data_IF_207009174214
#
_entry.id   IF_207009174214
#
_cell.length_a   1.000
_cell.length_b   1.000
_cell.length_c   1.000
_cell.angle_alpha   90.00
_cell.angle_beta   90.00
_cell.angle_gamma   90.00
#
_symmetry.space_group_name_H-M   'P 1'
#
loop_
_entity.id
_entity.type
_entity.pdbx_description
1 polymer ?
#
# COMPACT_ATOMS: atom_id res chain seq x y z
N UNK A 1 18.18 28.88 14.51
CA UNK A 1 17.08 27.86 15.11
C UNK A 1 17.78 26.28 15.26
N UNK A 2 18.43 26.20 16.03
CA UNK A 2 18.86 24.96 17.01
C UNK A 2 17.84 24.21 16.72
N UNK A 3 17.37 23.10 16.22
CA UNK A 3 16.55 21.91 16.45
C UNK A 3 16.11 21.75 17.67
N UNK A 4 15.10 21.71 18.17
CA UNK A 4 15.14 21.31 19.37
C UNK A 4 15.23 20.12 19.89
N UNK A 5 16.50 20.33 21.00
CA UNK A 5 17.25 18.97 21.28
C UNK A 5 16.78 18.12 22.51
N UNK A 6 15.18 18.50 22.04
CA UNK A 6 14.56 17.47 23.15
C UNK A 6 13.71 16.43 22.51
N UNK A 7 13.53 16.18 21.60
CA UNK A 7 12.68 15.30 20.69
C UNK A 7 13.75 14.12 20.65
N UNK A 8 13.75 12.97 21.42
CA UNK A 8 14.19 11.57 21.04
C UNK A 8 13.30 10.70 20.36
N UNK A 9 13.48 10.67 19.08
CA UNK A 9 12.59 9.63 18.35
C UNK A 9 12.37 8.12 18.92
N UNK A 10 10.87 7.43 18.95
CA UNK A 10 11.20 6.38 19.42
C UNK A 10 11.90 5.29 18.51
N UNK A 11 11.84 4.24 19.14
CA UNK A 11 12.41 3.17 18.77
C UNK A 11 11.82 2.53 17.09
N UNK A 12 12.24 2.16 15.60
CA UNK A 12 11.98 1.91 15.16
C UNK A 12 10.95 0.43 15.08
N UNK A 13 9.57 -0.06 14.40
CA UNK A 13 8.87 -1.41 15.14
C UNK A 13 9.92 -2.29 13.87
N UNK A 14 9.01 -3.29 14.44
CA UNK A 14 9.63 -4.60 13.74
C UNK A 14 9.32 -4.38 12.04
N UNK A 15 10.17 -4.58 10.83
CA UNK A 15 9.45 -4.90 9.36
C UNK A 15 9.52 -6.22 8.95
N UNK A 16 8.50 -6.52 8.29
CA UNK A 16 8.57 -7.97 7.78
C UNK A 16 8.50 -7.77 5.83
N UNK A 17 9.17 -8.60 5.53
CA UNK A 17 9.09 -9.06 4.52
C UNK A 17 8.96 -10.29 3.83
N UNK A 18 7.49 -10.55 3.92
CA UNK A 18 6.65 -11.71 3.46
C UNK A 18 7.53 -12.27 1.83
N UNK A 19 7.83 -13.30 1.68
CA UNK A 19 7.58 -14.51 0.26
C UNK A 19 6.09 -14.69 -0.32
N UNK A 20 5.94 -14.38 -1.64
CA UNK A 20 4.33 -14.36 -2.08
C UNK A 20 3.46 -15.63 -1.53
N UNK A 21 3.87 -17.36 -0.94
CA UNK A 21 3.46 -17.83 -0.78
C UNK A 21 2.90 -17.90 1.04
N UNK A 22 4.28 -16.92 1.57
CA UNK A 22 3.47 -16.31 3.08
C UNK A 22 1.83 -15.53 3.12
N UNK A 23 2.28 -14.34 2.32
CA UNK A 23 1.57 -13.32 2.10
C UNK A 23 0.66 -13.59 1.59
N UNK A 24 0.22 -15.06 1.06
CA UNK A 24 -1.13 -15.82 0.20
C UNK A 24 -2.41 -16.24 1.53
N UNK A 25 -1.69 -16.39 2.72
CA UNK A 25 -2.41 -16.44 4.09
C UNK A 25 -2.28 -15.50 4.92
N UNK A 26 -2.84 -14.51 5.03
CA UNK A 26 -2.25 -13.19 5.91
C UNK A 26 -2.83 -13.40 7.25
N UNK A 27 -3.80 -14.65 7.73
CA UNK A 27 -3.87 -14.49 9.02
C UNK A 27 -2.62 -15.82 9.96
N UNK A 28 -2.57 -16.81 8.77
CA UNK A 28 -1.18 -17.51 9.26
C UNK A 28 0.05 -16.98 8.89
N UNK A 29 0.32 -16.13 8.59
CA UNK A 29 1.41 -14.68 8.63
C UNK A 29 1.56 -14.28 10.11
N UNK A 30 0.10 -13.59 10.38
CA UNK A 30 0.14 -13.18 11.65
C UNK A 30 0.77 -13.74 12.73
N UNK A 31 -0.03 -15.16 12.42
CA UNK A 31 -0.03 -16.00 13.76
C UNK A 31 1.63 -16.37 13.84
N UNK A 32 2.35 -16.61 12.47
CA UNK A 32 3.73 -16.81 12.63
C UNK A 32 5.02 -15.73 13.47
N UNK A 33 4.27 -14.27 12.57
CA UNK A 33 5.16 -12.99 13.26
C UNK A 33 4.60 -12.69 14.93
N UNK A 34 3.18 -13.22 15.39
CA UNK A 34 3.13 -12.48 16.33
C UNK A 34 3.94 -12.60 17.61
N UNK A 35 4.47 -13.77 17.92
CA UNK A 35 5.51 -13.78 18.95
C UNK A 35 6.72 -12.75 18.70
N UNK A 36 6.97 -12.36 17.75
CA UNK A 36 8.34 -11.24 17.97
C UNK A 36 7.39 -9.66 17.60
N UNK A 37 6.52 -9.35 16.86
CA UNK A 37 5.40 -8.04 16.80
C UNK A 37 4.85 -7.88 17.98
N UNK A 38 4.12 -8.81 19.37
CA UNK A 38 4.20 -8.71 20.22
C UNK A 38 4.68 -7.62 21.08
N UNK A 39 5.81 -7.71 21.31
CA UNK A 39 6.87 -7.35 22.08
C UNK A 39 6.86 -5.85 21.65
N UNK A 40 6.30 -5.28 20.72
CA UNK A 40 6.37 -3.71 20.14
C UNK A 40 5.04 -3.71 20.14
N UNK A 41 4.23 -3.93 20.45
CA UNK A 41 2.57 -4.02 19.77
C UNK A 41 1.94 -3.31 18.74
N UNK A 42 3.19 -2.66 18.25
CA UNK A 42 2.69 -3.04 16.70
C UNK A 42 4.07 -3.56 15.62
N UNK A 43 4.14 -3.53 14.15
CA UNK A 43 4.77 -3.95 12.96
C UNK A 43 4.35 -3.66 11.73
N UNK A 44 5.05 -4.14 11.07
CA UNK A 44 4.95 -3.55 9.50
C UNK A 44 5.23 -4.44 8.59
N UNK A 45 4.17 -4.66 7.68
CA UNK A 45 4.49 -5.65 6.83
C UNK A 45 4.70 -4.96 5.65
N UNK A 46 5.50 -4.92 4.97
CA UNK A 46 5.82 -4.80 3.53
C UNK A 46 5.37 -5.60 1.95
N UNK A 47 4.16 -5.49 1.51
CA UNK A 47 3.95 -6.86 0.96
C UNK A 47 5.21 -7.48 -0.32
N UNK A 48 5.19 -8.83 -0.74
CA UNK A 48 6.24 -8.68 -1.58
C UNK A 48 6.37 -7.96 -3.10
N UNK A 49 7.30 -7.48 -3.29
CA UNK A 49 7.66 -6.43 -4.30
C UNK A 49 7.05 -7.42 -5.77
N UNK A 50 6.24 -7.21 -6.17
CA UNK A 50 5.20 -6.99 -7.71
C UNK A 50 6.00 -6.98 -8.52
N UNK A 51 7.13 -7.80 -9.46
CA UNK A 51 7.56 -7.28 -10.31
C UNK A 51 6.79 -7.09 -11.57
N UNK A 52 6.36 -5.18 -11.93
CA UNK A 52 6.13 -4.74 -13.14
C UNK A 52 6.42 -5.37 -13.74
N UNK A 53 7.31 -6.18 -14.47
CA UNK A 53 7.52 -6.25 -15.62
C UNK A 53 6.74 -8.25 -15.82
N UNK A 54 6.01 -8.58 -15.13
CA UNK A 54 5.82 -10.00 -15.55
C UNK A 54 4.51 -10.49 -14.96
N UNK A 55 3.74 -10.96 -15.64
CA UNK A 55 2.71 -11.75 -14.95
C UNK A 55 2.58 -12.19 -13.63
N UNK A 56 1.69 -11.93 -12.76
CA UNK A 56 1.58 -11.90 -11.27
C UNK A 56 1.37 -11.58 -10.20
N UNK A 57 1.32 -10.24 -10.58
CA UNK A 57 1.89 -9.21 -9.73
C UNK A 57 -0.01 -8.89 -8.63
N UNK A 58 0.34 -8.78 -7.28
CA UNK A 58 -0.81 -7.96 -6.71
C UNK A 58 -0.67 -6.31 -7.41
N UNK A 59 -1.58 -6.11 -8.63
CA UNK A 59 -2.06 -4.74 -8.51
C UNK A 59 -2.52 -3.84 -7.24
N UNK A 60 -1.91 -3.05 -6.88
CA UNK A 60 -2.93 -2.34 -5.70
C UNK A 60 -4.45 -2.38 -6.40
N UNK A 61 -5.76 -2.85 -5.32
CA UNK A 61 -7.21 -2.76 -5.46
C UNK A 61 -6.90 -1.31 -6.47
N UNK A 62 -7.60 -0.77 -7.80
CA UNK A 62 -7.68 0.37 -8.01
C UNK A 62 -8.02 1.33 -6.68
N UNK A 63 -7.73 2.44 -6.85
CA UNK A 63 -7.65 2.95 -4.87
C UNK A 63 -9.77 3.21 -5.78
N UNK A 64 -10.18 3.26 -4.47
CA UNK A 64 -11.61 3.44 -4.76
C UNK A 64 -12.09 4.57 -5.11
N UNK A 65 -11.63 5.79 -5.07
CA UNK A 65 -11.63 7.30 -5.37
C UNK A 65 -10.97 7.80 -6.96
N UNK A 66 -11.71 7.70 -7.20
CA UNK A 66 -11.61 8.52 -8.39
C UNK A 66 -11.32 10.27 -7.90
N UNK A 67 -10.19 10.60 -7.80
CA UNK A 67 -10.00 11.99 -7.24
C UNK A 67 -10.55 12.37 -8.84
N UNK A 68 -11.49 12.99 -9.28
CA UNK A 68 -11.83 13.78 -10.23
C UNK A 68 -10.72 15.42 -10.34
N UNK A 69 -9.77 14.78 -11.02
CA UNK A 69 -8.90 15.56 -11.80
C UNK A 69 -9.76 15.49 -13.07
N UNK A 70 -9.30 17.08 -13.48
CA UNK A 70 -9.82 17.71 -14.96
C UNK A 70 -9.33 17.00 -15.95
N UNK A 71 -10.24 16.39 -16.99
CA UNK A 71 -10.22 15.33 -17.98
C UNK A 71 -8.99 15.95 -18.45
N UNK A 72 -8.45 15.42 -18.98
CA UNK A 72 -7.47 15.34 -20.05
C UNK A 72 -8.01 15.57 -20.99
N UNK A 73 -7.66 16.92 -21.91
CA UNK A 73 -9.15 17.15 -23.13
C UNK A 73 -8.43 15.84 -23.95
N UNK A 74 -9.71 15.96 -25.30
CA UNK A 74 -9.56 15.01 -25.93
C UNK A 74 -9.89 13.69 -26.14
N UNK A 75 -11.05 12.95 -25.79
CA UNK A 75 -11.35 11.64 -26.57
C UNK A 75 -13.02 11.66 -26.84
N UNK A 76 -13.18 11.47 -27.72
CA UNK A 76 -14.71 11.30 -28.73
C UNK A 76 -15.69 10.38 -28.07
N UNK A 77 -16.71 10.49 -27.40
CA UNK A 77 -17.56 9.83 -26.52
C UNK A 77 -17.97 8.91 -27.72
N UNK A 78 -18.07 7.21 -27.55
CA UNK A 78 -18.82 6.54 -27.83
C UNK A 78 -20.49 6.00 -27.98
N UNK A 79 -20.67 7.23 -27.72
CA UNK A 79 -22.42 6.80 -27.31
C UNK A 79 -22.63 8.53 -27.21
N UNK A 80 -23.26 8.69 -28.09
CA UNK A 80 -23.84 10.22 -28.95
C UNK A 80 -24.97 10.65 -27.88
N UNK A 81 -24.36 12.35 -27.33
CA UNK A 81 -25.45 12.83 -26.73
C UNK A 81 -25.38 13.20 -25.40
N UNK A 82 -24.65 14.27 -25.46
CA UNK A 82 -24.85 15.28 -23.93
C UNK A 82 -23.79 15.82 -23.64
N UNK A 83 -24.04 17.66 -24.13
CA UNK A 83 -22.76 17.85 -23.54
C UNK A 83 -23.52 18.38 -21.98
N UNK A 84 -22.11 18.01 -20.94
CA UNK A 84 -22.68 18.38 -19.45
C UNK A 84 -22.49 19.74 -19.60
N UNK A 85 -23.48 20.60 -18.84
CA UNK A 85 -23.35 21.54 -18.21
C UNK A 85 -22.03 21.93 -17.39
#
# INVERSE_FOLDING_TARGET
>A
LEPPEDFLPPPECPVFEPSWAEFSDPLGYIAKIRPIAEKSGICKIRPPAVSILGRGGWPPPPFPLEVEGPCPAGGESPLGGGVCL
#
